data_IF_599721623849
#
_entry.id   IF_599721623849
#
_cell.length_a   1.000
_cell.length_b   1.000
_cell.length_c   1.000
_cell.angle_alpha   90.00
_cell.angle_beta   90.00
_cell.angle_gamma   90.00
#
_symmetry.space_group_name_H-M   'P 1'
#
loop_
_entity.id
_entity.type
_entity.pdbx_description
1 polymer ?
#
# COMPACT_ATOMS: atom_id res chain seq x y z
N UNK A 1 9.75 -10.41 19.51
CA UNK A 1 8.84 -10.54 18.55
C UNK A 1 8.15 -9.24 18.16
N UNK A 2 8.25 -8.28 17.35
CA UNK A 2 7.68 -6.77 17.11
C UNK A 2 6.34 -7.23 16.23
N UNK A 3 5.62 -7.18 17.05
CA UNK A 3 4.28 -7.06 17.29
C UNK A 3 3.43 -5.91 15.58
N UNK A 4 3.72 -7.10 14.30
CA UNK A 4 3.72 -6.55 13.45
C UNK A 4 2.03 -6.73 12.63
N UNK A 5 1.62 -5.56 13.58
CA UNK A 5 -0.26 -5.59 12.74
C UNK A 5 -0.19 -5.20 11.27
N UNK A 6 -0.97 -6.45 10.53
CA UNK A 6 -0.90 -5.92 9.03
C UNK A 6 -1.33 -4.50 8.67
N UNK A 7 -1.09 -3.93 7.81
CA UNK A 7 -1.51 -3.06 6.94
C UNK A 7 -3.26 -2.86 6.80
N UNK A 8 -3.89 -1.58 7.24
CA UNK A 8 -5.24 -2.06 6.88
C UNK A 8 -5.95 -0.92 5.81
N UNK A 9 -6.42 -1.79 5.21
CA UNK A 9 -7.22 -0.77 3.67
C UNK A 9 -8.47 -0.25 4.23
N UNK A 10 -8.52 0.93 3.69
CA UNK A 10 -9.98 1.21 4.02
C UNK A 10 -10.38 2.62 2.82
N UNK A 11 -11.30 2.29 1.94
CA UNK A 11 -12.06 3.52 0.93
C UNK A 11 -12.35 4.76 2.39
N UNK A 12 -11.95 5.66 1.16
CA UNK A 12 -12.50 7.18 1.54
C UNK A 12 -12.21 8.36 0.16
N UNK A 13 -13.16 9.64 0.66
CA UNK A 13 -12.57 10.13 0.25
C UNK A 13 -11.66 11.29 0.01
N UNK A 14 -10.85 11.85 -0.97
CA UNK A 14 -10.41 12.83 -0.10
C UNK A 14 -10.05 14.21 -1.17
N UNK A 15 -9.62 14.71 -0.23
CA UNK A 15 -9.93 16.33 -1.14
C UNK A 15 -8.95 17.36 -0.52
N UNK A 16 -7.93 17.34 -1.85
CA UNK A 16 -6.33 18.58 -1.61
C UNK A 16 -7.37 19.94 -1.43
N UNK A 17 -6.74 20.69 -0.50
CA UNK A 17 -7.39 21.82 -0.24
C UNK A 17 -8.03 22.71 -1.37
N UNK A 18 -8.59 23.02 -1.47
CA UNK A 18 -9.52 23.53 -2.81
C UNK A 18 -9.76 22.91 -3.88
N UNK A 19 -9.61 21.38 -4.12
CA UNK A 19 -10.39 20.63 -4.83
C UNK A 19 -11.93 19.81 -4.51
N UNK A 20 -12.54 19.45 -5.49
CA UNK A 20 -13.25 18.24 -5.23
C UNK A 20 -13.20 17.37 -4.71
N UNK A 21 -13.72 16.52 -3.64
CA UNK A 21 -13.53 15.65 -2.77
C UNK A 21 -13.46 14.57 -4.07
N UNK A 22 -12.43 13.34 -4.37
CA UNK A 22 -12.13 12.25 -4.90
C UNK A 22 -12.11 10.96 -4.47
N UNK A 23 -13.02 9.79 -5.17
CA UNK A 23 -12.09 8.48 -4.61
C UNK A 23 -11.02 8.47 -3.95
N UNK A 24 -10.55 7.91 -2.93
CA UNK A 24 -8.90 7.46 -2.62
C UNK A 24 -9.13 5.98 -1.62
N UNK A 25 -8.15 5.61 -1.59
CA UNK A 25 -7.91 4.53 -0.26
C UNK A 25 -7.26 5.02 0.43
N UNK A 26 -7.46 5.07 2.13
CA UNK A 26 -6.60 5.32 3.36
C UNK A 26 -5.98 3.61 3.39
N UNK A 27 -4.49 3.76 3.45
CA UNK A 27 -3.20 2.32 3.79
C UNK A 27 -2.83 2.88 4.88
N UNK A 28 -3.59 2.07 6.31
CA UNK A 28 -2.65 2.35 7.57
C UNK A 28 -1.92 1.50 8.03
N UNK A 29 -0.17 2.14 8.01
CA UNK A 29 0.73 0.58 8.42
C UNK A 29 1.35 1.65 10.33
N UNK A 30 1.18 0.87 11.09
CA UNK A 30 0.87 1.24 12.29
C UNK A 30 0.82 2.99 12.98
N UNK A 31 1.52 3.01 12.79
CA UNK A 31 1.32 5.02 13.03
C UNK A 31 0.99 5.74 12.17
N UNK A 32 1.65 4.99 10.96
CA UNK A 32 1.48 5.99 9.83
C UNK A 32 0.22 5.94 8.72
N UNK A 33 0.20 7.08 8.31
CA UNK A 33 -1.20 6.58 6.88
C UNK A 33 -0.79 7.28 5.77
N UNK A 34 -1.27 6.46 4.91
CA UNK A 34 -1.18 6.82 3.03
C UNK A 34 -2.15 6.92 2.84
N UNK A 35 -2.76 8.40 2.34
CA UNK A 35 -4.06 8.41 0.80
C UNK A 35 -3.67 8.21 -0.50
N UNK A 36 -3.87 7.42 -1.04
CA UNK A 36 -3.84 7.21 -2.51
C UNK A 36 -5.11 7.39 -3.04
N UNK A 37 -5.13 8.39 -3.95
CA UNK A 37 -6.09 8.59 -5.06
C UNK A 37 -6.45 7.86 -5.90
N UNK A 38 -7.66 7.69 -6.80
CA UNK A 38 -7.86 6.26 -7.71
C UNK A 38 -7.35 6.18 -8.66
N UNK A 39 -6.37 7.78 -9.45
CA UNK A 39 -5.58 7.69 -10.49
C UNK A 39 -4.45 6.70 -9.92
N UNK A 40 -4.06 6.43 -9.06
CA UNK A 40 -2.88 6.17 -8.56
C UNK A 40 -2.91 4.79 -7.93
N UNK A 41 -3.98 4.33 -7.61
CA UNK A 41 -4.20 3.06 -6.91
C UNK A 41 -3.81 1.62 -7.39
N UNK A 42 -3.90 2.22 -8.76
CA UNK A 42 -3.27 0.61 -9.40
C UNK A 42 -1.87 0.59 -9.87
N UNK A 43 -1.21 1.76 -10.12
CA UNK A 43 0.16 2.00 -10.13
C UNK A 43 0.99 1.56 -8.74
N UNK A 44 0.42 1.87 -7.78
CA UNK A 44 1.03 1.69 -6.31
C UNK A 44 0.96 0.21 -6.37
N UNK A 45 -0.67 -0.57 -6.43
CA UNK A 45 -0.23 -1.89 -6.67
C UNK A 45 0.50 -3.03 -7.50
N UNK A 46 0.57 -2.62 -8.80
CA UNK A 46 1.47 -3.32 -9.33
C UNK A 46 3.14 -3.11 -8.68
N UNK A 47 3.10 -2.01 -8.21
CA UNK A 47 4.84 -1.59 -7.87
C UNK A 47 4.59 -2.50 -6.57
N UNK A 48 3.54 -2.77 -5.60
CA UNK A 48 4.03 -3.42 -4.30
C UNK A 48 3.83 -5.09 -5.22
N UNK A 49 3.47 -5.70 -6.07
CA UNK A 49 3.14 -6.92 -6.27
C UNK A 49 5.09 -7.00 -6.76
N UNK A 50 5.34 -6.51 -7.50
CA UNK A 50 6.67 -6.46 -8.16
C UNK A 50 7.64 -6.84 -6.31
N UNK A 51 7.29 -5.59 -5.86
CA UNK A 51 8.45 -5.49 -4.73
C UNK A 51 8.12 -7.17 -3.60
N UNK A 52 7.01 -7.46 -3.94
CA UNK A 52 6.70 -8.78 -2.89
C UNK A 52 6.88 -9.87 -3.48
N UNK A 53 7.07 -9.99 -4.87
CA UNK A 53 7.63 -11.02 -5.69
C UNK A 53 9.07 -11.18 -5.48
N UNK A 54 9.92 -9.99 -5.60
CA UNK A 54 11.35 -9.99 -5.67
C UNK A 54 11.53 -10.29 -4.09
N UNK A 55 10.93 -10.21 -3.06
CA UNK A 55 11.12 -10.20 -1.73
C UNK A 55 11.05 -11.75 -1.44
N UNK A 56 10.09 -12.85 -1.97
CA UNK A 56 9.55 -14.15 -2.14
C UNK A 56 11.04 -14.88 -2.86
N UNK A 57 11.44 -14.20 -3.72
CA UNK A 57 12.69 -14.58 -4.86
C UNK A 57 13.83 -14.65 -4.00
N UNK A 58 14.00 -13.65 -3.08
CA UNK A 58 15.29 -13.50 -2.35
C UNK A 58 15.11 -13.76 -0.88
N UNK A 59 14.17 -14.28 -0.30
CA UNK A 59 14.02 -15.74 0.45
C UNK A 59 14.19 -16.87 0.35
N UNK A 60 13.94 -17.24 -0.88
CA UNK A 60 14.66 -18.81 -1.49
C UNK A 60 15.20 -19.15 -1.27
N UNK A 61 16.27 -19.77 -0.19
CA UNK A 61 17.32 -20.54 -0.53
C UNK A 61 17.68 -21.43 -1.85
N UNK A 62 18.96 -21.27 -2.54
CA UNK A 62 19.28 -22.00 -3.51
C UNK A 62 19.26 -23.29 -3.13
N UNK A 63 18.93 -24.26 -4.23
CA UNK A 63 18.40 -25.97 -3.30
C UNK A 63 20.57 -26.48 -3.14
N UNK A 64 20.07 -27.12 -2.24
CA UNK A 64 21.40 -27.70 -1.57
C UNK A 64 22.05 -28.66 -2.35
#
# INVERSE_FOLDING_TARGET
MTNMKPPTVQPRSWAPRGHEPEPAVMIRCAKRYLVVSAEHLRFLADLLHDVADDHEIAERKPPA
#
